data_IF_926363999164
#
_entry.id   IF_926363999164
#
_cell.length_a   1.000
_cell.length_b   1.000
_cell.length_c   1.000
_cell.angle_alpha   90.00
_cell.angle_beta   90.00
_cell.angle_gamma   90.00
#
_symmetry.space_group_name_H-M   'P 1'
#
loop_
_entity.id
_entity.type
_entity.pdbx_description
1 polymer ?
#
# COMPACT_ATOMS: atom_id res chain seq x y z
N UNK A 1 -16.60 -6.08 -6.15
CA UNK A 1 -17.05 -5.41 -5.27
C UNK A 1 -15.07 -5.00 -4.87
N UNK A 2 -14.67 -3.80 -5.44
CA UNK A 2 -13.50 -3.38 -5.33
C UNK A 2 -13.22 -3.14 -4.29
N UNK A 3 -12.03 -3.65 -3.10
CA UNK A 3 -11.66 -3.25 -2.04
C UNK A 3 -10.36 -2.04 -2.11
N UNK A 4 -10.79 -1.02 -1.46
CA UNK A 4 -9.76 0.14 -1.56
C UNK A 4 -9.04 0.10 -0.35
N UNK A 5 -9.21 -0.68 0.89
CA UNK A 5 -8.11 -0.61 1.57
C UNK A 5 -7.94 -1.93 1.77
N UNK A 6 -6.19 -1.89 2.16
CA UNK A 6 -5.58 -3.02 2.57
C UNK A 6 -5.03 -2.67 4.28
N UNK A 7 -4.42 -4.36 4.58
CA UNK A 7 -3.42 -3.45 5.59
C UNK A 7 -2.00 -3.86 5.73
N UNK A 8 -0.79 -3.20 5.70
CA UNK A 8 0.50 -3.30 5.49
C UNK A 8 0.90 -3.14 6.80
N UNK A 9 2.15 -4.18 6.69
CA UNK A 9 3.03 -5.05 7.68
C UNK A 9 4.25 -4.47 6.97
N UNK A 10 4.89 -3.63 8.17
CA UNK A 10 6.37 -3.12 7.81
C UNK A 10 7.49 -3.92 9.63
N UNK A 11 8.47 -3.91 9.40
CA UNK A 11 9.58 -4.51 10.52
C UNK A 11 10.34 -3.63 10.45
N UNK A 12 10.99 -3.07 11.65
CA UNK A 12 12.38 -3.01 11.84
C UNK A 12 13.10 -2.92 13.19
N UNK A 13 13.98 -3.66 13.84
CA UNK A 13 14.63 -4.13 15.05
C UNK A 13 13.37 -5.31 15.58
N UNK A 14 13.26 -6.08 14.93
CA UNK A 14 12.35 -7.04 14.80
C UNK A 14 10.83 -6.54 16.07
N UNK A 15 10.52 -5.35 15.36
CA UNK A 15 9.62 -4.47 16.13
C UNK A 15 8.48 -4.69 14.96
N UNK A 16 7.19 -5.26 14.67
CA UNK A 16 6.53 -5.37 13.57
C UNK A 16 5.41 -4.00 13.75
N UNK A 17 5.10 -3.54 13.04
CA UNK A 17 4.41 -2.52 12.77
C UNK A 17 3.07 -2.67 11.54
N UNK A 18 1.43 -2.38 11.81
CA UNK A 18 0.69 -2.63 10.71
C UNK A 18 -0.13 -1.44 10.93
N UNK A 19 -0.91 -1.06 9.98
CA UNK A 19 -1.49 -0.19 9.65
C UNK A 19 -2.22 -0.14 8.79
N UNK A 20 -4.31 0.14 8.25
CA UNK A 20 -4.62 0.53 7.06
C UNK A 20 -4.35 1.63 6.38
N UNK A 21 -4.60 1.23 4.94
CA UNK A 21 -3.95 2.41 4.16
C UNK A 21 -5.21 1.92 2.63
N UNK A 22 -5.20 3.45 1.73
CA UNK A 22 -6.11 3.02 0.41
C UNK A 22 -5.10 2.51 -0.52
N UNK A 23 -5.44 1.62 -1.35
CA UNK A 23 -4.24 1.35 -2.11
C UNK A 23 -5.04 1.43 -3.67
N UNK A 24 -3.86 1.17 -4.45
CA UNK A 24 -4.30 0.82 -6.16
C UNK A 24 -3.58 -0.88 -6.26
N UNK A 25 -4.32 -1.58 -7.28
CA UNK A 25 -3.22 -2.35 -7.89
C UNK A 25 -3.43 -2.59 -9.01
N UNK A 26 -2.13 -2.44 -9.75
CA UNK A 26 -2.14 -2.35 -11.58
C UNK A 26 -0.83 -3.32 -11.96
N UNK A 27 -0.85 -3.39 -12.81
CA UNK A 27 0.19 -4.80 -13.72
C UNK A 27 0.96 -5.25 -12.87
N UNK A 28 0.41 -5.54 -11.57
CA UNK A 28 0.94 -6.57 -11.22
C UNK A 28 1.71 -6.15 -9.84
N UNK A 29 1.33 -4.53 -9.35
CA UNK A 29 2.24 -3.94 -8.23
C UNK A 29 0.71 -3.04 -7.61
N UNK A 30 1.34 -3.08 -6.50
CA UNK A 30 0.24 -2.73 -5.39
C UNK A 30 0.95 -1.19 -4.93
N UNK A 31 0.15 -0.14 -5.29
CA UNK A 31 0.63 1.05 -4.56
C UNK A 31 0.13 1.58 -3.36
N UNK A 32 0.81 2.46 -2.72
CA UNK A 32 -0.41 3.36 -1.59
C UNK A 32 0.33 4.83 -1.33
N UNK A 33 -0.14 5.79 -0.72
CA UNK A 33 1.18 6.52 -0.17
C UNK A 33 1.08 6.60 1.10
N UNK A 34 2.35 7.30 1.51
CA UNK A 34 2.47 7.52 2.94
C UNK A 34 3.18 8.71 2.84
N UNK A 35 3.39 8.96 4.35
CA UNK A 35 4.28 10.75 4.80
C UNK A 35 5.62 10.15 5.36
N UNK A 36 6.90 11.31 4.72
CA UNK A 36 8.25 10.64 5.31
C UNK A 36 8.58 10.84 6.80
N UNK A 37 7.38 11.23 7.49
CA UNK A 37 7.65 10.98 9.24
C UNK A 37 6.88 10.38 10.13
N UNK A 38 6.75 8.98 9.59
CA UNK A 38 6.16 8.14 10.03
C UNK A 38 6.71 7.05 10.11
N UNK A 39 6.13 5.58 11.12
CA UNK A 39 6.60 4.77 11.56
C UNK A 39 7.07 3.67 9.87
N UNK A 40 5.92 3.98 9.24
CA UNK A 40 5.61 2.82 8.20
C UNK A 40 6.73 3.74 7.11
N UNK A 41 7.27 4.19 7.50
CA UNK A 41 8.21 5.27 6.03
C UNK A 41 9.49 4.34 6.75
N UNK A 42 9.95 4.95 7.68
CA UNK A 42 11.32 4.74 8.36
C UNK A 42 10.72 3.25 8.45
N UNK A 43 10.38 2.23 8.84
CA UNK A 43 10.96 0.66 8.72
C UNK A 43 11.10 0.46 7.37
N UNK A 44 10.52 0.84 6.29
CA UNK A 44 10.65 0.45 4.90
C UNK A 44 11.79 0.95 4.51
N UNK A 45 12.58 2.66 4.41
CA UNK A 45 13.95 3.05 4.71
C UNK A 45 14.99 1.27 5.27
N UNK A 46 14.90 1.01 6.40
CA UNK A 46 15.84 0.38 7.00
C UNK A 46 15.82 -1.35 6.19
N UNK A 47 14.54 -1.52 6.07
CA UNK A 47 13.71 -2.98 5.94
C UNK A 47 12.89 -2.89 4.42
N UNK A 48 13.01 -3.13 3.29
CA UNK A 48 12.08 -2.97 2.43
C UNK A 48 11.47 -4.04 2.13
N UNK A 49 11.52 -5.36 3.19
CA UNK A 49 10.17 -6.58 2.80
C UNK A 49 9.48 -5.65 3.21
N UNK A 50 8.03 -6.05 3.04
CA UNK A 50 6.80 -5.67 3.29
C UNK A 50 5.39 -6.78 2.78
N UNK A 51 4.32 -7.03 3.66
CA UNK A 51 3.61 -7.86 3.62
C UNK A 51 1.70 -6.97 3.84
N UNK A 52 1.04 -7.24 2.80
CA UNK A 52 -0.18 -6.60 2.60
C UNK A 52 -1.18 -8.38 2.84
N UNK A 53 -1.77 -7.66 3.47
CA UNK A 53 -3.33 -8.35 3.68
C UNK A 53 -4.90 -7.48 3.05
N UNK A 54 -5.42 -8.29 2.01
CA UNK A 54 -6.62 -7.72 1.72
C UNK A 54 -7.70 -8.65 1.67
N UNK A 55 -8.70 -8.29 2.63
CA UNK A 55 -9.63 -9.28 3.05
C UNK A 55 -10.81 -8.82 3.57
N UNK A 56 -11.65 -9.61 2.96
CA UNK A 56 -13.24 -9.12 3.27
C UNK A 56 -14.52 -9.93 4.14
N UNK A 57 -14.89 -9.74 4.84
CA UNK A 57 -15.41 -10.80 6.06
C UNK A 57 -16.71 -10.05 6.13
N UNK A 58 -18.04 -11.65 5.93
CA UNK A 58 -19.15 -11.79 6.11
C UNK A 58 -19.54 -12.62 7.12
N UNK A 59 -20.32 -12.19 7.71
CA UNK A 59 -20.76 -12.95 8.70
C UNK A 59 -21.56 -14.20 8.72
N UNK A 60 -22.53 -13.93 7.27
CA UNK A 60 -22.88 -14.53 6.87
C UNK A 60 -22.95 -15.66 5.40
N UNK A 61 -21.85 -15.15 4.61
CA UNK A 61 -20.69 -16.11 3.59
C UNK A 61 -19.35 -16.44 3.64
N UNK A 62 -18.78 -16.58 3.29
CA UNK A 62 -17.28 -16.93 2.76
C UNK A 62 -16.40 -16.16 2.96
N UNK A 63 -15.61 -15.86 3.90
CA UNK A 63 -14.50 -15.06 3.90
C UNK A 63 -13.52 -15.27 3.23
N UNK A 64 -12.83 -13.93 2.45
CA UNK A 64 -11.94 -13.96 1.51
C UNK A 64 -11.23 -12.53 1.55
N UNK A 65 -9.73 -13.70 1.01
CA UNK A 65 -8.72 -12.73 1.39
C UNK A 65 -7.50 -12.94 0.98
N UNK A 66 -6.22 -12.16 0.65
CA UNK A 66 -5.02 -12.73 0.06
C UNK A 66 -3.79 -11.86 0.82
N UNK A 67 -3.07 -12.34 1.20
CA UNK A 67 -1.75 -11.95 1.86
C UNK A 67 -1.05 -12.24 0.68
N UNK A 68 -0.16 -11.21 0.67
CA UNK A 68 1.24 -10.78 -0.13
C UNK A 68 2.23 -10.09 0.48
N UNK A 69 3.28 -10.93 0.18
CA UNK A 69 4.34 -10.66 0.93
C UNK A 69 5.74 -10.60 -0.01
N UNK A 70 6.51 -9.22 -0.36
CA UNK A 70 7.27 -9.17 -1.51
C UNK A 70 8.17 -7.98 -0.82
N UNK A 71 8.51 -6.51 -1.79
CA UNK A 71 9.69 -5.77 -1.39
C UNK A 71 9.16 -4.87 -1.75
N UNK A 72 9.31 -3.08 -1.26
CA UNK A 72 9.07 -2.26 -1.40
C UNK A 72 10.17 -1.21 -2.26
N UNK A 73 9.93 -0.48 -2.92
CA UNK A 73 10.78 0.28 -3.75
C UNK A 73 9.65 2.22 -3.35
N UNK A 74 10.59 3.13 -3.25
CA UNK A 74 9.93 4.36 -2.97
C UNK A 74 9.77 4.85 -4.24
N UNK A 75 8.64 6.10 -4.87
CA UNK A 75 8.16 6.32 -5.61
C UNK A 75 8.42 7.48 -5.16
N UNK A 76 9.30 8.86 -5.60
CA UNK A 76 9.48 10.10 -4.83
C UNK A 76 9.17 11.13 -5.77
N UNK A 77 9.64 10.97 -7.11
CA UNK A 77 9.47 11.94 -8.22
C UNK A 77 9.03 11.12 -9.37
N UNK A 78 9.00 12.03 -10.65
CA UNK A 78 9.08 11.58 -11.85
C UNK A 78 7.93 11.63 -12.53
N UNK A 79 7.78 10.24 -13.65
CA UNK A 79 6.60 10.15 -14.55
C UNK A 79 5.99 9.66 -13.82
N UNK A 80 6.30 8.22 -12.93
CA UNK A 80 5.46 7.70 -12.15
C UNK A 80 4.48 8.02 -10.98
N UNK A 81 5.71 8.95 -10.57
CA UNK A 81 4.83 9.92 -9.31
C UNK A 81 4.14 10.51 -9.80
N UNK A 82 3.81 11.05 -11.08
CA UNK A 82 3.11 11.35 -11.83
C UNK A 82 1.81 10.86 -12.44
N UNK A 83 2.21 9.91 -12.68
CA UNK A 83 1.03 9.11 -12.93
C UNK A 83 0.05 8.52 -11.63
N UNK A 84 1.12 8.44 -10.93
CA UNK A 84 0.23 7.46 -9.69
C UNK A 84 -0.88 8.88 -9.09
N UNK A 85 -0.40 9.82 -8.81
CA UNK A 85 -0.91 11.20 -8.33
C UNK A 85 -2.08 11.33 -9.08
N UNK A 86 -2.17 11.12 -10.21
CA UNK A 86 -3.41 11.02 -11.30
C UNK A 86 -4.65 10.40 -10.86
N UNK A 87 -4.31 9.07 -10.52
CA UNK A 87 -4.94 7.57 -10.47
C UNK A 87 -5.29 7.65 -9.23
N UNK A 88 -4.68 8.48 -7.55
CA UNK A 88 -5.32 8.51 -6.53
C UNK A 88 -6.21 9.72 -6.49
N UNK A 89 -5.53 10.57 -6.98
CA UNK A 89 -6.51 12.23 -6.95
C UNK A 89 -8.29 11.91 -7.74
N UNK A 90 -8.03 10.98 -8.82
CA UNK A 90 -9.28 10.40 -9.64
C UNK A 90 -9.66 9.67 -8.32
N UNK A 91 -9.58 8.76 -7.91
CA UNK A 91 -9.78 7.24 -7.27
C UNK A 91 -10.08 7.55 -5.92
N UNK A 92 -9.35 8.85 -4.92
CA UNK A 92 -9.65 8.94 -3.73
C UNK A 92 -9.96 10.32 -3.05
N UNK A 93 -11.13 10.95 -2.48
CA UNK A 93 -11.80 12.12 -2.40
C UNK A 93 -10.50 12.79 -1.02
N UNK A 94 -9.92 12.10 -0.30
CA UNK A 94 -8.81 12.63 0.42
C UNK A 94 -7.81 12.84 -0.18
N UNK A 95 -7.43 12.47 -1.55
CA UNK A 95 -6.37 13.45 -2.69
C UNK A 95 -6.70 14.52 -2.84
N UNK A 96 -7.72 14.26 -3.19
CA UNK A 96 -8.28 15.96 -3.69
C UNK A 96 -8.58 16.78 -2.64
N UNK A 97 -8.77 16.83 -1.33
CA UNK A 97 -8.85 17.59 -0.11
C UNK A 97 -7.60 17.62 0.26
N UNK A 98 -6.28 17.04 -0.03
CA UNK A 98 -5.27 17.46 0.71
C UNK A 98 -4.40 17.31 -0.09
N UNK A 99 -4.48 17.57 -1.41
CA UNK A 99 -3.24 17.89 -2.50
C UNK A 99 -1.51 18.41 -1.69
N UNK A 100 -0.80 17.33 -2.57
CA UNK A 100 0.63 17.78 -2.42
C UNK A 100 1.53 17.27 -3.33
N UNK A 101 2.78 17.72 -3.47
CA UNK A 101 3.62 17.69 -5.01
C UNK A 101 4.74 16.52 -4.35
N UNK A 102 5.34 16.41 -5.85
CA UNK A 102 6.77 15.86 -5.34
C UNK A 102 7.33 16.25 -4.75
N UNK A 103 8.08 15.49 -3.47
CA UNK A 103 8.76 15.75 -2.02
C UNK A 103 8.35 15.95 -1.39
N UNK A 104 7.10 16.21 -1.07
CA UNK A 104 6.28 16.43 -0.02
C UNK A 104 5.81 15.03 0.72
N UNK A 105 5.53 13.88 -0.18
CA UNK A 105 5.61 12.88 0.13
C UNK A 105 5.19 11.81 -0.75
N UNK A 106 5.59 10.04 -0.42
CA UNK A 106 6.35 9.42 -0.98
C UNK A 106 5.05 8.36 -1.63
N UNK A 107 4.98 7.74 -2.90
CA UNK A 107 4.27 6.17 -3.19
C UNK A 107 5.24 5.37 -2.46
N UNK A 108 4.99 4.20 -2.21
CA UNK A 108 5.15 3.14 -2.06
C UNK A 108 4.97 1.79 -3.16
N UNK A 109 5.73 1.41 -4.08
CA UNK A 109 5.73 0.11 -4.53
C UNK A 109 6.30 -1.06 -4.20
N UNK A 110 4.89 -1.90 -4.37
CA UNK A 110 4.98 -3.18 -3.42
C UNK A 110 5.28 -4.13 -4.70
N UNK A 111 6.42 -4.69 -4.77
CA UNK A 111 6.80 -5.87 -5.69
C UNK A 111 6.45 -6.93 -5.12
N UNK A 112 5.32 -7.80 -5.36
CA UNK A 112 5.07 -9.61 -4.56
C UNK A 112 6.00 -10.22 -5.07
N UNK A 113 6.07 -11.20 -4.23
CA UNK A 113 7.00 -12.27 -4.46
C UNK A 113 6.11 -13.39 -4.26
N UNK A 114 5.11 -13.76 -2.85
CA UNK A 114 4.81 -14.35 -2.61
C UNK A 114 2.91 -14.06 -2.48
N UNK A 115 2.16 -15.15 -3.04
CA UNK A 115 0.85 -14.95 -2.59
C UNK A 115 -0.28 -15.80 -1.99
N UNK A 116 -0.41 -16.11 -0.63
CA UNK A 116 -1.32 -16.66 0.01
C UNK A 116 -3.21 -16.43 -0.35
N UNK A 117 -3.80 -16.91 -0.94
CA UNK A 117 -5.44 -16.36 -0.50
C UNK A 117 -6.09 -17.83 -0.46
N UNK A 118 -7.48 -17.02 0.27
CA UNK A 118 -8.52 -18.46 0.50
C UNK A 118 -10.02 -17.59 -0.08
N UNK A 119 -10.71 -18.61 0.52
CA UNK A 119 -12.21 -18.11 0.28
C UNK A 119 -12.45 -18.25 -1.47
N UNK A 120 -11.80 -18.12 -2.18
CA UNK A 120 -11.37 -18.22 -3.88
C UNK A 120 -12.23 -19.13 -4.32
#
# INVERSE_FOLDING_TARGET
>A
MANEICRVATSYNNIPHIVPVNYIYENNFLYFATDYNIRKYHNLQKNKKIAVTIDVYNTSLNNIGVVIQGSSELIERGEEFKRLYKTFERKFEWVRNDPWQEGEAPFIKMHPVNKVSWGL
#
